data_IF_811484591832
#
_entry.id   IF_811484591832
#
_cell.length_a   1.000
_cell.length_b   1.000
_cell.length_c   1.000
_cell.angle_alpha   90.00
_cell.angle_beta   90.00
_cell.angle_gamma   90.00
#
_symmetry.space_group_name_H-M   'P 1'
#
loop_
_entity.id
_entity.type
_entity.pdbx_description
1 polymer ?
#
# COMPACT_ATOMS: atom_id res chain seq x y z
N UNK A 1 6.65 -21.03 13.75
CA UNK A 1 5.60 -20.61 15.02
C UNK A 1 5.17 -19.21 15.51
N UNK A 2 6.20 -18.47 15.57
CA UNK A 2 5.73 -16.82 15.72
C UNK A 2 4.65 -16.10 14.69
N UNK A 3 4.60 -16.88 13.11
CA UNK A 3 3.58 -16.25 12.48
C UNK A 3 2.54 -16.69 12.71
N UNK A 4 2.58 -17.76 13.20
CA UNK A 4 0.56 -17.91 13.82
C UNK A 4 0.16 -17.51 14.78
N UNK A 5 1.08 -17.11 15.59
CA UNK A 5 0.45 -16.17 16.82
C UNK A 5 0.29 -14.78 16.35
N UNK A 6 0.41 -14.57 15.28
CA UNK A 6 0.46 -12.82 15.17
C UNK A 6 -0.98 -12.87 14.26
N UNK A 7 -1.26 -14.00 13.12
CA UNK A 7 -2.46 -14.27 12.55
C UNK A 7 -3.24 -14.56 13.43
N UNK A 8 -3.28 -15.33 14.39
CA UNK A 8 -4.33 -15.66 15.80
C UNK A 8 -4.41 -14.12 16.78
N UNK A 9 -3.67 -13.63 16.66
CA UNK A 9 -3.76 -12.21 17.58
C UNK A 9 -4.73 -11.24 16.66
N UNK A 10 -4.58 -11.35 15.14
CA UNK A 10 -5.39 -10.35 14.63
C UNK A 10 -6.69 -10.67 14.71
N UNK A 11 -6.94 -12.30 14.34
CA UNK A 11 -8.32 -12.78 14.34
C UNK A 11 -8.87 -12.62 15.81
N UNK A 12 -8.13 -12.43 16.91
CA UNK A 12 -8.20 -12.34 18.27
C UNK A 12 -9.28 -10.76 18.00
N UNK A 13 -8.10 -9.70 17.65
CA UNK A 13 -8.44 -8.44 17.62
C UNK A 13 -9.61 -8.28 17.21
N UNK A 14 -10.27 -9.58 15.64
CA UNK A 14 -11.72 -8.94 14.86
C UNK A 14 -12.18 -9.59 15.57
N UNK A 15 -12.25 -10.76 16.37
CA UNK A 15 -13.23 -11.04 17.16
C UNK A 15 -14.01 -10.32 18.18
N UNK A 16 -12.98 -9.36 19.27
CA UNK A 16 -12.97 -8.45 20.24
C UNK A 16 -13.65 -7.57 19.80
N UNK A 17 -13.55 -7.00 18.25
CA UNK A 17 -13.89 -6.11 18.47
C UNK A 17 -15.97 -6.16 17.52
N UNK A 18 -15.74 -7.49 17.25
CA UNK A 18 -17.24 -7.59 16.72
C UNK A 18 -17.74 -7.71 17.97
N UNK A 19 -17.47 -8.15 19.38
CA UNK A 19 -18.14 -7.92 20.70
C UNK A 19 -18.52 -7.08 21.10
N UNK A 20 -17.69 -5.65 20.64
CA UNK A 20 -17.98 -4.52 21.25
C UNK A 20 -17.00 -4.18 21.81
N UNK A 21 -15.43 -4.99 22.16
CA UNK A 21 -14.47 -4.94 23.27
C UNK A 21 -13.71 -3.48 22.54
N UNK A 22 -13.84 -2.70 23.71
CA UNK A 22 -13.20 -1.74 23.35
C UNK A 22 -11.35 -1.50 23.23
N UNK A 23 -10.83 -2.53 23.89
CA UNK A 23 -9.69 -3.05 24.43
C UNK A 23 -9.22 -3.95 23.27
N UNK A 24 -9.88 -4.53 22.61
CA UNK A 24 -9.18 -4.85 21.07
C UNK A 24 -9.29 -3.93 20.30
N UNK A 25 -9.97 -2.74 19.91
CA UNK A 25 -9.91 -1.48 19.08
C UNK A 25 -8.78 -0.78 19.56
N UNK A 26 -8.81 -0.54 20.33
CA UNK A 26 -7.55 0.34 21.23
C UNK A 26 -6.03 0.38 20.58
N UNK A 27 -6.10 -1.61 20.98
CA UNK A 27 -4.82 -2.37 20.62
C UNK A 27 -4.57 -2.17 18.91
N UNK A 28 -5.83 -2.13 18.38
CA UNK A 28 -5.50 -2.50 16.64
C UNK A 28 -5.35 -0.74 16.21
N UNK A 29 -5.66 0.04 16.96
CA UNK A 29 -5.33 1.74 16.73
C UNK A 29 -3.75 1.69 16.79
N UNK A 30 -3.39 1.13 18.03
CA UNK A 30 -1.79 0.97 18.51
C UNK A 30 -1.43 0.29 17.29
N UNK A 31 -1.44 -0.67 17.16
CA UNK A 31 -0.74 -1.79 15.85
C UNK A 31 -1.18 -1.55 14.55
N UNK A 32 -1.60 -0.57 14.37
CA UNK A 32 -2.02 -0.06 12.72
C UNK A 32 -1.29 1.73 12.53
N UNK A 33 -1.65 2.73 13.56
CA UNK A 33 -1.97 3.66 13.18
C UNK A 33 -0.60 4.56 12.30
N UNK A 34 0.70 3.87 13.30
CA UNK A 34 1.83 4.79 12.25
C UNK A 34 2.31 4.08 10.94
N UNK A 35 1.80 3.03 10.88
CA UNK A 35 2.21 1.93 9.11
C UNK A 35 0.87 2.74 8.63
N UNK A 36 -0.31 2.74 8.86
CA UNK A 36 -0.86 4.04 8.24
C UNK A 36 -1.26 5.33 7.78
N UNK A 37 -0.57 5.90 8.56
CA UNK A 37 0.02 7.89 8.53
C UNK A 37 1.20 7.45 8.04
N UNK A 38 2.00 6.51 8.34
CA UNK A 38 3.13 6.89 6.47
C UNK A 38 3.09 6.74 5.78
N UNK A 39 2.08 5.74 5.04
CA UNK A 39 1.36 5.39 4.10
C UNK A 39 0.74 6.23 3.68
N UNK A 40 -0.08 7.43 4.24
CA UNK A 40 -0.86 8.27 3.99
C UNK A 40 -0.23 9.60 3.64
N UNK A 41 1.06 9.95 4.59
CA UNK A 41 1.90 10.91 4.72
C UNK A 41 2.62 11.15 3.95
N UNK A 42 3.24 10.13 2.70
CA UNK A 42 3.65 9.64 1.44
C UNK A 42 3.05 10.46 0.10
N UNK A 43 1.81 10.81 0.77
CA UNK A 43 1.45 10.66 -0.84
C UNK A 43 -0.33 12.15 -0.67
N UNK A 44 -0.54 11.90 0.65
CA UNK A 44 -1.40 12.81 0.71
C UNK A 44 -1.19 14.32 0.89
N UNK A 45 -1.69 15.20 0.37
CA UNK A 45 -1.16 16.83 0.01
C UNK A 45 -0.19 17.46 1.46
N UNK A 46 -1.28 17.41 2.43
CA UNK A 46 -0.79 17.61 3.77
C UNK A 46 -0.96 16.62 4.72
N UNK A 47 -0.21 17.01 5.99
CA UNK A 47 0.03 16.24 7.27
C UNK A 47 -1.28 16.15 7.72
N UNK A 48 -2.51 16.97 7.47
CA UNK A 48 -3.07 17.15 8.39
C UNK A 48 -4.43 16.16 7.48
N UNK A 49 -4.34 16.04 6.21
CA UNK A 49 -5.04 15.24 5.16
C UNK A 49 -4.79 13.91 5.25
N UNK A 50 -3.34 13.51 5.68
CA UNK A 50 -3.00 12.18 6.01
C UNK A 50 -3.26 11.48 7.69
N UNK A 51 -3.70 12.68 8.71
CA UNK A 51 -4.07 12.25 9.44
C UNK A 51 -5.45 11.60 9.31
N UNK A 52 -6.33 12.41 8.97
CA UNK A 52 -7.97 12.71 8.30
C UNK A 52 -8.03 11.31 7.98
N UNK A 53 -7.01 10.77 6.60
CA UNK A 53 -7.07 9.47 5.80
C UNK A 53 -6.58 7.95 7.03
N UNK A 54 -5.84 8.40 8.27
CA UNK A 54 -6.04 7.56 8.88
C UNK A 54 -7.12 7.45 9.86
N UNK A 55 -7.53 8.50 10.56
CA UNK A 55 -8.82 8.06 11.25
C UNK A 55 -9.98 7.86 10.56
N UNK A 56 -10.53 8.44 9.24
CA UNK A 56 -11.21 7.53 8.29
C UNK A 56 -10.94 5.95 8.23
N UNK A 57 -9.92 5.91 7.87
CA UNK A 57 -9.68 4.17 7.89
C UNK A 57 -10.32 3.50 9.06
N UNK A 58 -9.64 3.99 10.27
CA UNK A 58 -10.13 3.41 11.26
C UNK A 58 -11.75 3.38 11.54
N UNK A 59 -12.49 4.58 11.28
CA UNK A 59 -13.82 4.69 11.43
C UNK A 59 -14.44 3.93 10.07
N UNK A 60 -13.65 3.87 8.76
CA UNK A 60 -14.29 2.69 7.99
C UNK A 60 -14.26 1.22 8.23
N UNK A 61 -13.32 1.29 8.70
CA UNK A 61 -13.57 -0.38 9.00
C UNK A 61 -14.16 -1.26 10.35
N UNK A 62 -14.39 -0.15 11.45
CA UNK A 62 -15.30 -0.38 12.17
C UNK A 62 -16.75 -0.61 11.38
N UNK A 63 -17.17 0.48 10.55
CA UNK A 63 -18.87 0.34 9.62
C UNK A 63 -18.92 -0.72 8.71
N UNK A 64 -17.55 -1.34 8.05
CA UNK A 64 -17.48 -2.26 7.11
C UNK A 64 -17.01 -3.63 7.97
N UNK A 65 -16.57 -3.68 9.23
CA UNK A 65 -16.33 -4.99 10.14
C UNK A 65 -17.29 -6.03 9.99
N UNK A 66 -18.81 -6.25 9.45
CA UNK A 66 -19.68 -7.07 9.52
C UNK A 66 -19.36 -7.53 8.56
N UNK A 67 -18.70 -7.32 7.39
CA UNK A 67 -18.91 -7.85 6.17
C UNK A 67 -17.20 -8.05 5.84
N UNK A 68 -16.42 -8.23 7.35
CA UNK A 68 -15.17 -8.77 6.63
C UNK A 68 -14.84 -10.22 6.93
N UNK A 69 -14.34 -10.33 5.98
CA UNK A 69 -14.07 -11.78 5.31
C UNK A 69 -12.18 -12.48 6.09
N UNK A 70 -12.39 -13.45 7.13
CA UNK A 70 -11.38 -13.85 7.39
C UNK A 70 -10.17 -14.19 6.73
N UNK A 71 -10.70 -14.70 5.46
CA UNK A 71 -9.68 -14.88 4.68
C UNK A 71 -9.07 -13.95 3.73
N UNK A 72 -9.48 -12.53 3.88
CA UNK A 72 -7.71 -11.68 3.79
C UNK A 72 -6.96 -11.19 5.16
N UNK A 73 -5.94 -10.70 5.21
CA UNK A 73 -5.75 -10.14 6.27
C UNK A 73 -5.87 -9.11 6.76
N UNK A 74 -6.21 -8.76 7.99
CA UNK A 74 -6.48 -7.75 8.66
C UNK A 74 -5.93 -6.03 7.88
N UNK A 75 -4.39 -6.62 8.08
CA UNK A 75 -3.49 -5.34 7.67
C UNK A 75 -3.95 -5.07 5.73
N UNK A 76 -3.97 -5.84 5.41
CA UNK A 76 -4.39 -5.92 3.82
C UNK A 76 -5.71 -5.17 3.36
N UNK A 77 -6.77 -5.39 4.49
CA UNK A 77 -7.75 -5.16 4.40
C UNK A 77 -8.07 -3.40 4.88
N UNK A 78 -7.37 -3.27 5.98
CA UNK A 78 -6.92 -1.47 6.63
C UNK A 78 -6.66 -0.82 5.18
N UNK A 79 -5.38 -1.17 4.75
CA UNK A 79 -4.65 -0.78 3.78
C UNK A 79 -5.32 -0.37 2.09
N UNK A 80 -6.57 -1.37 2.17
CA UNK A 80 -7.57 -1.13 1.17
C UNK A 80 -8.20 0.10 1.31
N UNK A 81 -8.62 0.13 2.64
CA UNK A 81 -9.69 1.43 2.61
C UNK A 81 -8.72 2.48 3.05
N UNK A 82 -7.73 2.67 3.33
CA UNK A 82 -7.04 3.81 3.55
C UNK A 82 -6.25 4.28 2.08
N UNK A 83 -6.08 3.55 1.02
CA UNK A 83 -5.87 3.37 -0.22
C UNK A 83 -6.91 3.89 -1.01
N UNK A 84 -8.28 3.72 -0.91
CA UNK A 84 -9.50 4.12 -1.59
C UNK A 84 -9.85 5.82 -1.06
N UNK A 85 -9.53 5.81 0.43
CA UNK A 85 -9.67 7.26 1.07
C UNK A 85 -9.05 7.77 0.74
N UNK A 86 -6.83 7.42 0.20
CA UNK A 86 -6.57 9.03 -0.27
C UNK A 86 -6.97 9.21 -1.78
N UNK A 87 -7.23 7.99 -2.55
CA UNK A 87 -7.66 8.36 -3.99
C UNK A 87 -8.94 9.44 -4.09
N UNK A 88 -9.96 9.01 -3.03
CA UNK A 88 -11.20 9.94 -3.05
C UNK A 88 -10.67 11.56 -2.70
N UNK A 89 -9.63 11.86 -1.55
CA UNK A 89 -9.42 12.99 -1.32
C UNK A 89 -8.71 13.79 -2.42
N UNK A 90 -7.67 12.76 -3.14
CA UNK A 90 -6.81 13.21 -4.60
C UNK A 90 -7.82 13.61 -5.77
N UNK A 91 -8.84 12.80 -5.89
CA UNK A 91 -9.49 13.07 -6.72
C UNK A 91 -10.49 14.20 -5.99
N UNK A 92 -10.88 14.73 -5.11
CA UNK A 92 -12.05 15.82 -4.68
C UNK A 92 -10.31 17.68 -5.21
N UNK A 93 -9.56 17.11 -4.30
CA UNK A 93 -8.63 18.11 -4.62
C UNK A 93 -8.01 18.44 -5.93
N UNK A 94 -8.00 17.74 -6.66
CA UNK A 94 -7.98 17.74 -8.33
C UNK A 94 -9.08 18.58 -9.31
N UNK A 95 -10.33 18.68 -8.61
CA UNK A 95 -11.51 19.76 -8.70
C UNK A 95 -11.71 20.69 -8.56
N UNK A 96 -10.90 22.28 -9.39
CA UNK A 96 -11.23 23.51 -8.88
C UNK A 96 -12.01 23.65 -8.05
N UNK A 97 -12.50 23.88 -6.85
CA UNK A 97 -13.77 24.73 -6.09
C UNK A 97 -15.17 24.85 -6.46
N UNK A 98 -15.89 24.54 -5.45
CA UNK A 98 -17.35 24.65 -4.86
C UNK A 98 -16.65 24.29 -3.73
N UNK A 99 -17.34 25.60 -2.42
CA UNK A 99 -17.47 24.88 -1.12
C UNK A 99 -18.87 24.01 -0.64
N UNK A 100 -18.68 23.88 0.59
CA UNK A 100 -20.20 22.92 1.01
C UNK A 100 -20.73 23.48 1.89
N UNK A 101 -22.54 23.38 1.33
CA UNK A 101 -23.32 23.79 2.32
C UNK A 101 -24.52 22.51 2.55
N UNK A 102 -24.56 22.01 4.23
CA UNK A 102 -25.58 21.81 4.62
C UNK A 102 -25.94 20.46 4.27
N UNK A 103 -25.62 19.98 6.06
CA UNK A 103 -26.91 19.23 6.12
C UNK A 103 -26.89 17.52 5.46
N UNK A 104 -26.69 16.32 6.57
CA UNK A 104 -27.05 15.42 6.04
C UNK A 104 -28.23 14.58 5.90
N UNK A 105 -28.31 14.28 4.49
CA UNK A 105 -29.47 13.59 4.22
C UNK A 105 -29.01 13.29 2.66
N UNK A 106 -28.88 11.61 2.22
CA UNK A 106 -29.24 10.27 1.13
C UNK A 106 -28.12 10.69 0.01
N UNK A 107 -26.93 9.98 0.73
CA UNK A 107 -25.61 9.38 -0.24
C UNK A 107 -26.21 8.23 -1.42
N UNK A 108 -27.43 8.36 -1.66
CA UNK A 108 -27.72 7.11 -2.45
C UNK A 108 -28.95 7.26 -3.86
N UNK A 109 -28.82 8.30 -4.00
CA UNK A 109 -29.52 9.54 -5.17
C UNK A 109 -28.70 10.28 -6.16
N UNK A 110 -27.62 10.29 -5.35
CA UNK A 110 -26.62 11.56 -6.95
C UNK A 110 -25.90 11.48 -8.20
N UNK A 111 -26.49 10.05 -8.59
CA UNK A 111 -26.00 9.56 -10.17
C UNK A 111 -27.49 10.26 -11.32
N UNK A 112 -27.06 11.35 -11.45
CA UNK A 112 -27.40 11.73 -12.65
C UNK A 112 -26.53 13.13 -13.04
N UNK A 113 -26.16 12.86 -14.22
CA UNK A 113 -24.96 13.84 -14.61
C UNK A 113 -25.82 14.63 -16.13
N UNK A 114 -25.39 15.37 -15.86
CA UNK A 114 -25.53 16.72 -16.66
C UNK A 114 -24.01 17.81 -17.63
N UNK A 115 -23.89 17.19 -18.36
CA UNK A 115 -22.92 18.05 -19.45
C UNK A 115 -22.45 16.86 -20.62
N UNK A 116 -22.61 17.17 -22.04
CA UNK A 116 -21.87 17.09 -22.97
C UNK A 116 -21.09 15.93 -23.21
N UNK A 117 -20.62 15.15 -22.51
CA UNK A 117 -19.83 13.62 -23.33
C UNK A 117 -20.75 12.54 -22.17
N UNK A 118 -21.25 11.38 -22.77
CA UNK A 118 -21.36 10.34 -22.14
C UNK A 118 -20.67 10.32 -21.22
N UNK A 119 -21.88 9.98 -19.38
CA UNK A 119 -20.65 9.41 -18.66
C UNK A 119 -19.94 8.10 -18.68
N UNK A 120 -20.83 7.16 -19.89
CA UNK A 120 -20.27 5.78 -19.95
C UNK A 120 -18.69 5.89 -20.25
N UNK A 121 -18.70 7.04 -21.40
CA UNK A 121 -17.28 7.19 -21.69
C UNK A 121 -16.08 7.78 -20.58
N UNK A 122 -16.17 8.12 -19.63
CA UNK A 122 -15.17 8.68 -18.43
C UNK A 122 -14.74 7.55 -17.24
N UNK A 123 -16.32 6.76 -17.30
CA UNK A 123 -16.40 5.65 -16.35
C UNK A 123 -15.48 4.17 -17.28
N UNK A 124 -15.77 4.02 -18.34
CA UNK A 124 -14.71 3.18 -19.31
C UNK A 124 -13.36 3.56 -19.02
N UNK A 125 -12.91 4.96 -19.66
CA UNK A 125 -11.69 5.05 -19.04
C UNK A 125 -10.90 4.87 -17.78
N UNK A 126 -11.33 5.08 -16.81
CA UNK A 126 -11.21 4.52 -15.23
C UNK A 126 -10.94 3.68 -15.09
N UNK A 127 -11.83 2.71 -15.71
CA UNK A 127 -12.06 1.27 -16.02
C UNK A 127 -11.03 0.11 -16.21
N UNK A 128 -10.57 1.11 -17.65
CA UNK A 128 -9.39 0.36 -18.43
C UNK A 128 -7.96 1.02 -17.68
N UNK A 129 -8.49 2.28 -17.70
CA UNK A 129 -7.06 2.48 -16.39
C UNK A 129 -6.52 1.57 -15.32
N UNK A 130 -7.66 1.41 -14.45
CA UNK A 130 -7.50 0.75 -13.06
C UNK A 130 -6.96 -0.55 -13.89
N UNK A 131 -7.77 -1.60 -14.60
CA UNK A 131 -7.38 -2.63 -15.32
C UNK A 131 -5.71 -2.72 -15.78
N UNK A 132 -5.28 -1.46 -16.70
CA UNK A 132 -3.79 -1.47 -17.23
C UNK A 132 -3.26 -1.55 -16.07
N UNK A 133 -3.38 -0.89 -14.80
CA UNK A 133 -2.96 -0.80 -13.56
C UNK A 133 -2.58 -1.83 -13.13
N UNK A 134 -3.80 -2.91 -12.88
CA UNK A 134 -3.57 -3.92 -12.28
C UNK A 134 -2.49 -5.25 -13.04
N UNK A 135 -2.93 -4.95 -14.49
CA UNK A 135 -1.98 -5.54 -15.22
C UNK A 135 -0.33 -5.54 -15.20
N UNK A 136 0.17 -4.52 -15.09
CA UNK A 136 1.30 -3.84 -14.98
C UNK A 136 1.70 -4.36 -13.75
N UNK A 137 1.08 -4.37 -12.12
CA UNK A 137 2.10 -4.41 -10.96
C UNK A 137 1.45 -6.32 -11.21
N UNK A 138 0.71 -7.36 -11.82
CA UNK A 138 0.91 -8.37 -11.89
C UNK A 138 2.00 -8.53 -12.53
N UNK A 139 2.57 -8.26 -13.96
CA UNK A 139 3.51 -8.60 -14.82
C UNK A 139 4.96 -8.02 -13.73
N UNK A 140 4.88 -6.72 -13.16
CA UNK A 140 6.07 -6.17 -12.02
C UNK A 140 6.17 -7.42 -11.00
N UNK A 141 5.21 -7.77 -11.07
CA UNK A 141 5.17 -8.90 -8.90
C UNK A 141 5.69 -10.45 -9.92
N UNK A 142 5.21 -10.43 -10.82
CA UNK A 142 5.83 -11.96 -11.60
C UNK A 142 7.29 -11.66 -12.08
N UNK A 143 7.79 -10.80 -12.31
CA UNK A 143 9.32 -10.40 -12.61
C UNK A 143 10.18 -10.37 -11.08
N UNK A 144 9.94 -9.41 -9.79
CA UNK A 144 10.55 -9.45 -8.89
C UNK A 144 10.34 -11.09 -8.29
N UNK A 145 9.38 -11.70 -8.06
CA UNK A 145 9.37 -13.48 -7.58
C UNK A 145 10.62 -14.06 -8.51
N UNK A 146 10.66 -13.82 -9.57
CA UNK A 146 11.52 -15.06 -10.41
C UNK A 146 12.91 -14.39 -10.25
N UNK A 147 13.00 -12.79 -9.98
CA UNK A 147 14.75 -12.83 -9.13
C UNK A 147 14.59 -13.05 -8.01
N UNK A 148 14.20 -12.84 -7.08
CA UNK A 148 13.81 -13.28 -6.08
C UNK A 148 14.14 -15.10 -5.92
N UNK A 149 13.37 -15.88 -6.23
CA UNK A 149 13.11 -17.37 -6.18
C UNK A 149 15.13 -17.95 -6.84
N UNK A 150 15.36 -17.13 -7.73
CA UNK A 150 16.45 -17.67 -7.78
C UNK A 150 17.60 -16.32 -7.43
N UNK A 151 17.76 -16.21 -6.38
CA UNK A 151 17.99 -15.14 -5.55
C UNK A 151 19.06 -14.03 -6.19
N UNK A 152 18.73 -13.35 -7.63
CA UNK A 152 19.03 -12.57 -8.45
C UNK A 152 19.05 -11.02 -7.65
N UNK A 153 19.20 -11.29 -6.55
CA UNK A 153 19.16 -9.93 -5.40
C UNK A 153 19.98 -8.47 -6.30
N UNK A 154 21.25 -9.04 -7.18
CA UNK A 154 21.99 -7.40 -7.80
C UNK A 154 21.15 -7.04 -8.54
N UNK A 155 20.95 -8.07 -9.50
CA UNK A 155 19.76 -7.60 -10.72
C UNK A 155 18.60 -7.01 -9.60
N UNK A 156 17.94 -7.27 -9.01
CA UNK A 156 16.58 -6.48 -7.98
C UNK A 156 17.31 -5.00 -7.33
N UNK A 157 18.45 -5.13 -7.02
CA UNK A 157 18.70 -3.76 -6.73
C UNK A 157 18.44 -2.96 -7.80
N UNK A 158 19.34 -3.10 -9.22
CA UNK A 158 19.28 -2.29 -10.02
C UNK A 158 18.25 -1.93 -10.51
N UNK A 159 16.98 -3.12 -10.78
CA UNK A 159 15.58 -2.83 -11.32
C UNK A 159 14.66 -1.76 -10.45
N UNK A 160 14.90 -1.85 -8.77
CA UNK A 160 14.33 -1.06 -7.65
C UNK A 160 14.96 0.39 -8.44
N UNK A 161 16.28 0.80 -8.15
CA UNK A 161 16.76 2.01 -8.42
C UNK A 161 16.74 2.63 -9.36
N UNK A 162 16.16 1.68 -10.60
CA UNK A 162 15.36 2.09 -12.18
C UNK A 162 14.71 2.42 -12.04
N UNK A 163 13.24 1.71 -11.41
CA UNK A 163 11.40 1.40 -11.84
C UNK A 163 11.17 1.87 -10.40
N UNK A 164 11.64 1.98 -9.52
CA UNK A 164 11.35 1.70 -8.19
C UNK A 164 11.49 3.47 -7.69
N UNK A 165 12.38 3.63 -7.87
CA UNK A 165 13.44 5.21 -7.28
C UNK A 165 13.31 6.04 -8.70
N UNK A 166 13.35 5.53 -9.58
CA UNK A 166 13.63 6.51 -10.85
C UNK A 166 14.91 6.99 -10.71
N UNK A 167 15.72 6.55 -10.65
CA UNK A 167 17.34 6.71 -10.58
C UNK A 167 17.85 6.41 -12.80
N UNK A 168 18.45 7.63 -12.81
CA UNK A 168 19.79 7.23 -13.92
C UNK A 168 20.15 5.83 -14.11
N UNK A 169 20.36 5.30 -15.29
CA UNK A 169 21.51 4.43 -15.96
C UNK A 169 22.94 4.49 -14.84
N UNK A 170 23.28 6.00 -14.97
CA UNK A 170 24.87 6.30 -14.37
C UNK A 170 24.74 5.96 -13.13
N UNK A 171 23.22 6.74 -13.12
CA UNK A 171 23.72 7.03 -11.16
C UNK A 171 23.71 5.82 -10.35
N UNK A 172 22.80 4.79 -10.91
CA UNK A 172 22.92 3.49 -10.74
C UNK A 172 23.97 2.22 -10.57
N UNK A 173 24.88 2.89 -12.10
CA UNK A 173 25.72 2.29 -12.06
C UNK A 173 26.99 2.57 -11.33
N UNK A 174 26.52 4.16 -10.75
CA UNK A 174 27.89 4.69 -9.60
C UNK A 174 27.16 4.47 -8.38
N UNK A 175 26.49 4.14 -8.05
CA UNK A 175 26.06 3.56 -6.55
C UNK A 175 25.99 2.08 -6.30
N UNK A 176 26.07 1.36 -7.37
CA UNK A 176 26.42 -0.28 -7.38
C UNK A 176 27.97 -0.25 -7.51
N UNK A 177 28.75 0.38 -8.51
CA UNK A 177 29.93 -0.02 -8.02
C UNK A 177 29.98 -0.73 -9.47
N UNK A 178 28.92 -0.85 -10.56
CA UNK A 178 28.58 -1.30 -11.67
C UNK A 178 29.03 -0.86 -12.69
N UNK A 179 29.27 -1.70 -13.49
CA UNK A 179 29.48 -1.19 -15.40
C UNK A 179 28.51 -0.39 -15.99
N UNK A 180 28.14 0.63 -16.50
CA UNK A 180 26.72 1.46 -17.22
C UNK A 180 26.17 0.27 -18.18
N UNK A 181 27.05 -0.02 -19.10
CA UNK A 181 26.52 -1.55 -19.71
C UNK A 181 26.09 -2.89 -18.89
N UNK A 182 26.27 -2.92 -17.98
CA UNK A 182 25.69 -3.99 -17.16
C UNK A 182 24.48 -3.68 -16.81
N UNK A 183 24.35 -2.28 -15.85
CA UNK A 183 22.44 -1.79 -15.75
C UNK A 183 21.96 -1.81 -17.03
N UNK A 184 22.47 -1.05 -18.06
CA UNK A 184 21.37 -1.30 -19.26
C UNK A 184 21.19 -2.59 -19.75
N UNK A 185 21.80 -3.62 -19.48
CA UNK A 185 21.60 -5.22 -19.64
C UNK A 185 21.00 -5.78 -18.64
N UNK A 186 20.50 -5.53 -17.62
CA UNK A 186 20.10 -5.82 -16.48
C UNK A 186 18.59 -5.46 -16.99
N UNK A 187 18.54 -3.92 -17.14
CA UNK A 187 17.15 -2.92 -17.33
C UNK A 187 16.66 -3.67 -19.18
N UNK A 188 17.13 -3.96 -19.76
CA UNK A 188 16.89 -4.42 -21.21
C UNK A 188 15.79 -5.67 -21.06
N UNK A 189 16.62 -6.91 -20.06
CA UNK A 189 16.38 -8.02 -19.83
C UNK A 189 14.94 -7.77 -19.26
N UNK A 190 14.94 -7.36 -18.43
CA UNK A 190 13.34 -6.62 -17.38
C UNK A 190 12.73 -6.21 -18.16
N UNK A 191 12.52 -5.44 -18.84
CA UNK A 191 11.93 -4.73 -19.99
C UNK A 191 10.86 -6.01 -21.03
N UNK A 192 12.16 -6.41 -21.81
CA UNK A 192 11.89 -8.15 -22.34
C UNK A 192 10.96 -9.24 -21.67
N UNK A 193 11.12 -9.77 -20.35
CA UNK A 193 10.48 -10.30 -19.80
C UNK A 193 8.84 -9.04 -19.76
N UNK A 194 9.23 -8.39 -19.51
CA UNK A 194 7.52 -7.99 -19.17
C UNK A 194 6.58 -7.45 -20.11
N UNK A 195 7.65 -7.12 -21.47
CA UNK A 195 6.82 -6.96 -22.49
C UNK A 195 6.20 -8.48 -22.90
N UNK A 196 6.90 -9.33 -22.76
CA UNK A 196 6.50 -11.12 -22.99
C UNK A 196 5.84 -11.19 -21.85
N UNK A 197 5.05 -11.03 -20.96
CA UNK A 197 3.74 -10.94 -19.78
C UNK A 197 3.02 -10.41 -20.55
N UNK A 198 3.27 -8.93 -20.96
CA UNK A 198 2.29 -8.30 -21.70
C UNK A 198 1.68 -9.08 -22.10
N UNK A 199 2.26 -10.00 -23.57
CA UNK A 199 1.93 -10.07 -24.62
C UNK A 199 0.85 -11.90 -24.57
N UNK A 200 1.65 -12.49 -23.07
CA UNK A 200 1.07 -13.48 -22.80
C UNK A 200 -0.30 -12.78 -22.18
N UNK A 201 -0.52 -12.19 -21.23
CA UNK A 201 -1.77 -11.44 -20.68
C UNK A 201 -2.72 -11.15 -21.39
N UNK A 202 -2.14 -10.17 -22.20
CA UNK A 202 -3.57 -9.33 -22.93
C UNK A 202 -2.60 -9.38 -23.93
N UNK A 203 -2.86 -9.87 -25.56
CA UNK A 203 -2.42 -9.87 -26.80
C UNK A 203 -3.05 -8.63 -27.81
N UNK A 204 -3.65 -7.94 -26.95
CA UNK A 204 -4.76 -6.84 -27.81
C UNK A 204 -4.13 -5.93 -27.45
N UNK A 205 -4.07 -5.60 -26.33
CA UNK A 205 -3.04 -4.51 -25.17
C UNK A 205 -1.53 -4.29 -25.75
N UNK A 206 -0.91 -5.60 -26.34
CA UNK A 206 0.89 -5.45 -26.56
C UNK A 206 0.69 -5.45 -28.09
N UNK A 207 -0.25 -5.60 -28.77
CA UNK A 207 -0.61 -4.71 -30.07
C UNK A 207 -0.61 -3.38 -30.17
N UNK A 208 -1.33 -2.45 -29.13
CA UNK A 208 -1.17 -1.39 -28.95
C UNK A 208 -0.42 -0.58 -28.28
N UNK A 209 0.66 -1.26 -27.63
CA UNK A 209 1.57 -0.74 -26.72
C UNK A 209 3.15 -0.35 -27.14
N UNK A 210 3.39 -0.33 -28.48
CA UNK A 210 4.17 0.70 -29.24
C UNK A 210 4.22 2.05 -28.89
N UNK A 211 4.60 2.69 -27.61
CA UNK A 211 4.35 3.68 -27.22
C UNK A 211 4.77 3.63 -25.87
N UNK A 212 5.52 4.00 -25.36
CA UNK A 212 6.04 4.52 -23.93
C UNK A 212 5.12 4.06 -22.70
N UNK A 213 5.45 2.63 -21.99
CA UNK A 213 4.82 2.85 -21.04
C UNK A 213 5.92 3.62 -19.75
N UNK A 214 5.17 4.73 -19.82
CA UNK A 214 5.66 5.36 -18.98
C UNK A 214 6.66 5.48 -17.70
N UNK A 215 8.02 5.80 -17.51
CA UNK A 215 8.66 5.72 -16.10
C UNK A 215 7.58 5.31 -14.61
N UNK A 216 6.92 7.06 -14.41
CA UNK A 216 6.09 7.44 -13.80
C UNK A 216 5.09 6.60 -13.37
N UNK A 217 4.65 5.79 -14.39
CA UNK A 217 3.41 4.70 -13.99
C UNK A 217 3.60 3.53 -13.51
N UNK A 218 5.19 3.32 -13.86
CA UNK A 218 5.41 1.53 -13.65
C UNK A 218 6.05 2.37 -11.99
N UNK A 219 6.92 3.15 -11.45
CA UNK A 219 7.00 3.54 -9.89
C UNK A 219 5.74 3.65 -9.36
N UNK A 220 5.05 4.30 -10.14
CA UNK A 220 3.43 4.43 -9.12
C UNK A 220 2.44 3.24 -8.84
N UNK A 221 2.67 2.50 -9.99
CA UNK A 221 2.35 0.79 -9.24
C UNK A 221 2.94 0.34 -8.59
N UNK A 222 4.63 0.26 -8.55
CA UNK A 222 5.22 -0.65 -7.64
C UNK A 222 5.05 0.56 -6.33
N UNK A 223 5.03 1.70 -5.89
CA UNK A 223 4.35 1.58 -4.76
C UNK A 223 3.40 1.46 -4.28
N UNK A 224 2.50 1.77 -5.09
CA UNK A 224 1.11 1.41 -4.50
C UNK A 224 0.87 -0.23 -4.15
N UNK A 225 1.31 -0.85 -4.79
CA UNK A 225 1.18 -2.20 -4.53
C UNK A 225 2.69 -2.94 -3.60
N UNK A 226 3.50 -2.25 -3.52
CA UNK A 226 4.63 -2.49 -2.24
C UNK A 226 5.35 -3.60 -2.94
N UNK A 227 5.30 -3.85 -4.17
CA UNK A 227 6.09 -4.95 -4.69
C UNK A 227 7.48 -5.37 -3.97
N UNK A 228 8.10 -4.89 -3.58
CA UNK A 228 9.63 -5.16 -2.90
C UNK A 228 9.54 -4.82 -1.59
N UNK A 229 8.51 -4.40 -1.32
CA UNK A 229 8.51 -4.15 0.38
C UNK A 229 8.82 -5.27 1.43
N UNK A 230 9.49 -5.52 2.02
CA UNK A 230 9.55 -6.65 2.83
C UNK A 230 8.86 -6.79 4.11
N UNK A 231 8.39 -8.16 4.08
CA UNK A 231 7.50 -8.63 5.53
C UNK A 231 8.02 -8.43 6.59
N UNK A 232 7.25 -7.82 7.54
CA UNK A 232 7.47 -7.59 8.73
C UNK A 232 8.30 -8.66 9.75
N UNK A 233 8.49 -9.46 9.36
CA UNK A 233 9.09 -11.27 9.98
C UNK A 233 10.26 -10.94 9.33
N UNK A 234 11.01 -10.43 8.13
CA UNK A 234 11.96 -10.24 7.55
C UNK A 234 12.86 -9.00 8.39
N UNK A 235 12.08 -7.98 8.48
CA UNK A 235 12.22 -6.98 8.75
C UNK A 235 12.72 -7.04 10.50
N UNK A 236 11.70 -8.04 11.10
CA UNK A 236 12.22 -7.95 12.61
C UNK A 236 13.83 -9.16 12.56
N UNK A 237 13.52 -10.31 11.84
CA UNK A 237 14.53 -11.31 11.44
C UNK A 237 16.33 -10.28 11.74
N UNK A 238 16.08 -9.17 10.37
CA UNK A 238 17.03 -8.07 9.87
C UNK A 238 17.99 -7.27 11.27
N UNK A 239 16.80 -7.03 11.90
CA UNK A 239 16.62 -6.19 13.02
C UNK A 239 17.69 -6.93 14.74
N UNK A 240 17.07 -8.04 14.59
CA UNK A 240 18.03 -9.42 15.39
C UNK A 240 18.88 -9.73 15.14
N UNK A 241 19.69 -9.28 13.79
CA UNK A 241 20.78 -9.62 13.13
C UNK A 241 21.20 -10.95 12.76
N UNK A 242 19.78 -11.67 12.35
CA UNK A 242 19.73 -13.45 12.78
C UNK A 242 19.57 -13.63 10.99
N UNK A 243 19.40 -12.41 10.36
CA UNK A 243 19.13 -12.80 8.72
C UNK A 243 20.23 -13.13 7.74
N UNK A 244 20.16 -14.28 6.88
CA UNK A 244 21.60 -14.43 6.27
C UNK A 244 21.39 -13.90 5.07
N UNK A 245 22.46 -14.28 4.59
CA UNK A 245 22.32 -14.02 3.40
C UNK A 245 21.99 -14.36 2.13
N UNK A 246 21.59 -14.18 1.03
CA UNK A 246 21.74 -12.63 -0.02
C UNK A 246 20.65 -12.02 0.76
N UNK A 247 19.87 -12.20 1.82
CA UNK A 247 18.37 -11.19 2.30
C UNK A 247 18.88 -10.42 3.14
N UNK A 248 20.43 -10.02 3.75
CA UNK A 248 20.50 -9.30 4.84
C UNK A 248 20.69 -8.17 3.71
N UNK A 249 22.14 -8.64 2.93
CA UNK A 249 22.71 -7.37 1.97
C UNK A 249 21.46 -6.86 1.26
N UNK A 250 20.20 -7.68 0.88
CA UNK A 250 19.24 -6.89 -0.30
C UNK A 250 18.17 -6.05 0.42
N UNK A 251 18.32 -6.34 2.20
CA UNK A 251 17.47 -6.08 3.29
C UNK A 251 18.03 -4.57 3.26
N UNK A 252 19.38 -4.48 4.06
CA UNK A 252 20.15 -2.98 3.89
C UNK A 252 20.20 -2.21 2.98
N UNK A 253 20.54 -2.88 1.71
CA UNK A 253 19.85 -2.17 0.41
C UNK A 253 18.57 -1.50 0.32
N UNK A 254 17.38 -2.08 0.84
CA UNK A 254 16.66 -1.62 0.01
C UNK A 254 15.47 -0.49 1.67
N UNK A 255 16.37 -0.62 2.51
CA UNK A 255 16.37 0.06 3.84
C UNK A 255 16.83 1.74 3.65
N UNK A 256 18.78 1.61 3.20
CA UNK A 256 19.66 2.52 3.29
C UNK A 256 19.25 3.41 2.09
N UNK A 257 19.32 2.44 0.45
CA UNK A 257 19.83 2.88 -0.37
C UNK A 257 18.70 3.46 -1.18
N UNK A 258 17.61 1.99 -1.67
CA UNK A 258 15.97 2.28 -1.95
C UNK A 258 15.72 3.41 -1.20
N UNK A 259 15.78 3.29 0.18
CA UNK A 259 14.70 4.42 1.17
C UNK A 259 13.41 3.74 1.26
N UNK A 260 13.11 2.62 1.35
CA UNK A 260 11.84 2.11 1.30
C UNK A 260 11.15 2.99 2.40
N UNK A 261 10.42 4.15 2.21
CA UNK A 261 9.18 4.83 3.54
C UNK A 261 8.45 3.69 4.44
N UNK A 262 8.40 2.89 3.85
CA UNK A 262 6.95 1.60 4.91
C UNK A 262 8.15 0.55 5.32
N UNK A 263 9.14 0.28 4.58
CA UNK A 263 10.27 -1.21 5.28
C UNK A 263 11.19 -0.02 6.41
N UNK A 264 11.20 1.31 6.29
CA UNK A 264 11.76 2.07 7.43
C UNK A 264 11.04 2.18 8.30
N UNK A 265 10.04 2.35 8.02
CA UNK A 265 8.83 2.53 8.94
C UNK A 265 8.61 1.49 9.99
N UNK A 266 8.27 0.17 9.25
CA UNK A 266 7.92 -1.12 9.99
C UNK A 266 9.21 -1.40 10.40
N UNK A 267 10.52 -1.09 10.62
CA UNK A 267 11.57 -1.38 11.15
C UNK A 267 11.59 -0.44 12.35
N UNK A 268 11.54 1.11 12.25
CA UNK A 268 11.20 1.86 13.40
C UNK A 268 10.29 1.00 14.40
N UNK A 269 9.07 0.65 14.13
CA UNK A 269 7.91 0.31 14.96
C UNK A 269 8.22 -0.71 15.82
N UNK A 270 9.00 -1.94 14.67
CA UNK A 270 10.11 -2.97 15.40
C UNK A 270 10.85 -2.83 16.50
N UNK A 271 11.49 -1.94 16.21
CA UNK A 271 12.48 -0.93 17.17
C UNK A 271 12.06 -0.22 18.48
N UNK A 272 11.16 -0.14 17.83
CA UNK A 272 10.12 1.08 18.88
C UNK A 272 9.35 -0.01 20.11
N UNK A 273 8.71 -1.03 19.81
CA UNK A 273 8.30 -1.89 20.26
C UNK A 273 9.34 -2.78 21.38
N UNK A 274 10.54 -2.37 21.08
CA UNK A 274 11.23 -2.48 22.25
C UNK A 274 11.89 -2.10 23.22
N UNK A 275 11.22 -0.69 23.04
CA UNK A 275 11.51 0.67 23.98
C UNK A 275 10.46 0.34 24.80
N UNK A 276 10.75 0.13 26.44
CA UNK A 276 9.71 0.29 27.42
C UNK A 276 8.78 1.90 28.04
N UNK A 277 9.68 3.08 26.93
CA UNK A 277 8.64 4.41 27.38
C UNK A 277 7.84 4.75 26.45
N UNK A 278 7.90 4.28 25.39
CA UNK A 278 6.78 5.04 24.20
C UNK A 278 5.28 5.53 24.88
N UNK A 279 5.00 6.91 24.29
CA UNK A 279 3.92 7.69 24.57
C UNK A 279 2.54 7.64 23.84
N UNK A 280 1.41 7.08 24.90
CA UNK A 280 0.56 7.02 24.30
C UNK A 280 -0.71 8.24 24.02
N UNK A 281 -0.60 9.39 23.43
CA UNK A 281 -1.23 9.95 23.72
C UNK A 281 -2.12 10.51 21.75
N UNK A 282 -0.92 9.68 21.02
CA UNK A 282 -1.45 9.55 19.72
C UNK A 282 -2.56 8.83 19.46
N UNK A 283 -2.70 7.56 20.05
CA UNK A 283 -3.34 6.49 19.97
C UNK A 283 -4.76 6.82 20.69
N UNK A 284 -5.09 7.52 22.06
CA UNK A 284 -5.98 7.67 22.47
C UNK A 284 -7.00 8.94 21.83
N UNK A 285 -6.63 9.46 20.79
CA UNK A 285 -7.12 10.75 19.67
C UNK A 285 -8.02 10.11 19.04
N UNK A 286 -7.30 8.69 18.49
CA UNK A 286 -7.63 8.46 17.05
C UNK A 286 -8.88 7.47 17.82
N UNK A 287 -8.38 6.63 18.92
CA UNK A 287 -9.56 6.02 19.68
C UNK A 287 -10.92 6.62 19.77
N UNK A 288 -10.87 7.95 20.55
CA UNK A 288 -11.79 8.38 21.08
C UNK A 288 -12.54 8.84 19.58
N UNK A 289 -12.37 9.54 18.53
CA UNK A 289 -12.90 9.36 17.39
C UNK A 289 -13.41 8.60 16.59
N UNK A 290 -13.04 7.25 16.48
CA UNK A 290 -13.77 5.83 15.89
C UNK A 290 -14.26 5.49 16.79
N UNK A 291 -14.52 5.57 18.09
CA UNK A 291 -15.48 4.48 19.24
C UNK A 291 -17.11 4.73 19.27
N UNK A 292 -17.19 5.53 18.64
CA UNK A 292 -18.75 6.10 18.61
C UNK A 292 -19.36 4.87 17.35
N UNK A 293 -17.94 4.71 16.46
CA UNK A 293 -18.99 3.79 15.23
C UNK A 293 -18.87 2.63 15.69
N UNK A 294 -18.36 1.89 16.77
CA UNK A 294 -18.59 0.36 17.23
C UNK A 294 -19.87 0.52 17.85
N UNK A 295 -20.64 1.27 18.13
CA UNK A 295 -21.84 0.80 19.11
C UNK A 295 -23.15 0.92 18.01
N UNK A 296 -23.16 1.37 16.78
CA UNK A 296 -23.85 1.97 16.05
C UNK A 296 -23.96 -0.03 15.14
N UNK A 297 -22.91 -0.72 15.39
CA UNK A 297 -22.52 -2.12 14.39
C UNK A 297 -23.32 -3.20 15.40
N UNK A 298 -23.68 -3.27 16.30
CA UNK A 298 -23.93 -4.17 17.81
C UNK A 298 -25.33 -4.14 18.06
N UNK A 299 -26.08 -3.37 17.19
CA UNK A 299 -27.88 -3.34 18.12
C UNK A 299 -28.69 -3.72 17.04
N UNK A 300 -29.32 -4.36 16.42
CA UNK A 300 -30.52 -5.00 16.39
C UNK A 300 -30.52 -6.59 15.77
N UNK A 301 -31.11 -6.97 16.97
CA UNK A 301 -31.70 -8.41 16.34
C UNK A 301 -31.88 -9.06 17.97
N UNK A 302 -33.30 -8.20 18.90
CA UNK A 302 -34.15 -8.80 19.62
C UNK A 302 -35.38 -8.62 19.15
N UNK A 303 -36.46 -9.18 18.74
CA UNK A 303 -37.91 -9.02 18.80
C UNK A 303 -38.23 -10.15 19.04
#
# INVERSE_FOLDING_TARGET
MALMDAEKGDAFLVEGIRAGDQRAWRQLIERYQGRLLAFARSRAPSFADAEDIVQDTFVGFATSLANFDASRSLETYLFTIARYKLFDLLRQKRLPTQQPTGEGEDWLERVSPASGESPSGAAVAVEEEARQQRLLADMLRRLIYELRDRQAFDDLQVIELLFFVGRRNLDVAELLDLDQKAVAGIKFRAIQKLQRYLEEADPKAAACAEGELGDVAVSSVWRSHRLTCLKRSTLGAYALGVLEEPWRSFTEFHLDVAGCPLCVANLQDLQAEEDPNRPAADVERMFQSSVGFLKSTGGEGVA
#
